data_IF_723398725884
#
_entry.id   IF_723398725884
#
_cell.length_a   1.000
_cell.length_b   1.000
_cell.length_c   1.000
_cell.angle_alpha   90.00
_cell.angle_beta   90.00
_cell.angle_gamma   90.00
#
_symmetry.space_group_name_H-M   'P 1'
#
loop_
_entity.id
_entity.type
_entity.pdbx_description
1 polymer ?
#
# COMPACT_ATOMS: atom_id res chain seq x y z
N UNK A 1 -14.02 -0.66 18.43
CA UNK A 1 -13.83 -0.64 17.24
C UNK A 1 -14.12 -1.76 16.69
N UNK A 2 -14.79 -1.61 15.13
CA UNK A 2 -14.88 -2.53 14.35
C UNK A 2 -13.89 -2.61 13.60
N UNK A 3 -14.19 -4.80 13.33
CA UNK A 3 -13.28 -5.17 12.66
C UNK A 3 -13.60 -5.48 11.46
N UNK A 4 -13.04 -5.34 10.18
CA UNK A 4 -13.86 -5.35 8.87
C UNK A 4 -14.63 -6.81 8.62
N UNK A 5 -15.61 -7.16 7.91
CA UNK A 5 -16.20 -8.49 7.67
C UNK A 5 -15.27 -8.98 6.72
N UNK A 6 -15.31 -10.31 7.02
CA UNK A 6 -14.13 -11.36 6.14
C UNK A 6 -14.69 -10.70 4.53
N UNK A 7 -16.13 -10.44 4.11
CA UNK A 7 -15.83 -10.16 2.65
C UNK A 7 -15.32 -8.83 2.40
N UNK A 8 -15.03 -7.91 3.15
CA UNK A 8 -14.30 -6.54 2.80
C UNK A 8 -12.80 -6.84 2.93
N UNK A 9 -12.44 -8.06 3.48
CA UNK A 9 -11.43 -8.32 3.80
C UNK A 9 -10.58 -8.86 2.50
N UNK A 10 -11.31 -9.97 2.16
CA UNK A 10 -11.56 -10.75 0.40
C UNK A 10 -11.20 -9.55 -0.41
N UNK A 11 -12.50 -9.03 -0.71
CA UNK A 11 -12.56 -7.78 -1.78
C UNK A 11 -11.51 -7.04 -1.51
N UNK A 12 -11.04 -6.42 -0.73
CA UNK A 12 -9.77 -5.50 -0.37
C UNK A 12 -8.16 -6.41 -0.86
N UNK A 13 -8.13 -7.59 -0.56
CA UNK A 13 -7.14 -8.50 -0.54
C UNK A 13 -6.90 -8.54 -2.89
N UNK A 14 -8.31 -8.78 -3.31
CA UNK A 14 -8.55 -9.24 -4.90
C UNK A 14 -8.14 -8.17 -5.42
N UNK A 15 -8.94 -6.92 -4.85
CA UNK A 15 -8.67 -5.25 -5.27
C UNK A 15 -6.69 -5.34 -5.18
N UNK A 16 -6.53 -5.16 -4.58
CA UNK A 16 -4.61 -5.10 -4.18
C UNK A 16 -3.83 -5.72 -5.06
N UNK A 17 -4.15 -7.53 -5.35
CA UNK A 17 -3.26 -8.68 -5.89
C UNK A 17 -3.69 -8.00 -7.33
N UNK A 18 -5.24 -7.97 -7.47
CA UNK A 18 -5.04 -7.00 -9.29
C UNK A 18 -4.52 -6.19 -9.82
N UNK A 19 -4.12 -4.83 -9.11
CA UNK A 19 -3.89 -3.57 -9.16
C UNK A 19 -2.27 -4.02 -9.51
N UNK A 20 -1.57 -4.82 -8.30
CA UNK A 20 -0.54 -5.37 -8.18
C UNK A 20 0.23 -6.08 -9.60
N UNK A 21 -0.67 -6.92 -9.92
CA UNK A 21 -0.52 -7.74 -10.80
C UNK A 21 -0.90 -6.77 -12.61
N UNK A 22 -1.77 -5.84 -12.22
CA UNK A 22 -2.14 -5.21 -13.66
C UNK A 22 -0.95 -4.20 -13.66
N UNK A 23 0.12 -3.01 -12.83
CA UNK A 23 0.66 -2.10 -12.79
C UNK A 23 2.31 -2.74 -12.35
N UNK A 24 2.64 -3.64 -11.77
CA UNK A 24 3.41 -4.11 -11.17
C UNK A 24 3.77 -5.66 -11.44
N UNK A 25 4.21 -5.71 -12.24
CA UNK A 25 4.73 -6.90 -12.58
C UNK A 25 6.24 -7.38 -12.78
N UNK A 26 7.15 -6.83 -11.93
CA UNK A 26 7.64 -6.76 -11.12
C UNK A 26 7.73 -7.80 -9.44
N UNK A 27 6.58 -7.77 -9.05
CA UNK A 27 6.19 -8.15 -7.79
C UNK A 27 5.36 -9.16 -8.01
N UNK A 28 6.55 -10.70 -7.80
CA UNK A 28 5.34 -12.01 -7.66
C UNK A 28 4.18 -12.08 -6.87
N UNK A 29 3.71 -11.13 -6.20
CA UNK A 29 2.31 -11.14 -4.99
C UNK A 29 2.78 -10.05 -4.72
N UNK A 30 1.35 -10.08 -3.42
CA UNK A 30 0.91 -9.27 -2.46
C UNK A 30 0.39 -9.60 -1.68
N UNK A 31 1.47 -9.66 -0.10
CA UNK A 31 0.75 -10.85 1.10
C UNK A 31 0.32 -9.65 1.95
N UNK A 32 -1.18 -10.29 2.04
CA UNK A 32 -1.93 -9.33 3.61
C UNK A 32 -2.08 -9.92 4.21
N UNK A 33 -1.65 -9.33 5.69
CA UNK A 33 -1.64 -10.08 6.96
C UNK A 33 -2.60 -9.17 7.92
N UNK A 34 -3.78 -9.29 8.44
CA UNK A 34 -5.05 -8.77 9.00
C UNK A 34 -4.63 -8.82 10.80
N UNK A 35 -4.58 -7.97 11.50
CA UNK A 35 -4.37 -7.86 12.64
C UNK A 35 -5.56 -6.59 13.35
N UNK A 36 -6.54 -7.75 14.01
CA UNK A 36 -7.36 -6.52 14.39
C UNK A 36 -8.33 -5.70 13.19
N UNK A 37 -7.93 -4.29 13.51
CA UNK A 37 -8.16 -3.59 12.54
C UNK A 37 -7.21 -2.92 11.64
N UNK A 38 -6.15 -3.08 11.75
CA UNK A 38 -5.04 -3.24 10.96
C UNK A 38 -4.88 -4.34 9.80
N UNK A 39 -4.34 -3.73 8.81
CA UNK A 39 -3.97 -4.57 7.76
C UNK A 39 -2.74 -4.45 7.38
N UNK A 40 -1.74 -5.20 7.45
CA UNK A 40 -0.29 -4.97 6.87
C UNK A 40 0.09 -5.88 5.41
N UNK A 41 0.51 -5.05 4.54
CA UNK A 41 0.77 -5.16 3.14
C UNK A 41 2.27 -5.44 2.61
N UNK A 42 2.59 -6.30 1.94
CA UNK A 42 3.66 -6.52 1.82
C UNK A 42 3.94 -7.24 0.27
N UNK A 43 4.91 -6.43 -0.30
CA UNK A 43 5.09 -7.10 -1.34
C UNK A 43 6.06 -7.91 -1.65
N UNK A 44 5.91 -9.18 -2.31
CA UNK A 44 6.36 -10.55 -2.79
C UNK A 44 7.05 -10.35 -3.71
N UNK A 45 8.72 -10.31 -3.76
CA UNK A 45 9.75 -10.74 -5.05
C UNK A 45 9.49 -11.52 -5.52
N UNK A 46 10.17 -12.00 -6.68
CA UNK A 46 10.46 -13.00 -7.41
C UNK A 46 11.52 -14.27 -6.74
N UNK A 47 12.07 -13.27 -5.93
CA UNK A 47 13.40 -13.87 -4.92
C UNK A 47 12.38 -14.28 -3.71
N UNK A 48 11.54 -14.15 -3.62
CA UNK A 48 10.82 -14.84 -2.33
C UNK A 48 10.90 -14.20 -1.49
N UNK A 49 11.45 -13.17 -1.06
CA UNK A 49 11.53 -11.94 0.04
C UNK A 49 10.21 -11.12 0.06
N UNK A 50 9.62 -11.05 1.03
CA UNK A 50 8.72 -10.50 0.82
C UNK A 50 8.65 -8.58 1.93
N UNK A 51 8.61 -7.55 1.15
CA UNK A 51 8.84 -6.39 1.23
C UNK A 51 8.09 -5.62 1.77
N UNK A 52 7.91 -5.33 2.91
CA UNK A 52 6.62 -4.05 3.58
C UNK A 52 6.62 -3.31 3.17
N UNK A 53 5.54 -2.59 2.71
CA UNK A 53 4.95 -1.31 1.61
C UNK A 53 4.04 -0.50 2.73
N UNK A 54 2.87 -1.16 3.24
CA UNK A 54 2.41 -0.08 3.67
C UNK A 54 1.58 -0.75 5.03
N UNK A 55 0.87 -0.05 5.77
CA UNK A 55 -0.12 -0.81 6.61
C UNK A 55 -1.88 0.50 6.39
N UNK A 56 -2.93 -0.27 5.99
CA UNK A 56 -3.99 -0.12 6.09
C UNK A 56 -4.85 0.32 7.47
N UNK A 57 -5.28 1.35 7.84
CA UNK A 57 -6.24 0.53 9.14
C UNK A 57 -7.58 1.02 8.15
N UNK A 58 -8.73 -0.30 8.86
CA UNK A 58 -10.14 -0.27 9.02
C UNK A 58 -10.64 0.99 9.80
N UNK A 59 -11.52 1.96 8.90
CA UNK A 59 -12.09 3.04 9.74
C UNK A 59 -13.23 2.76 10.15
N UNK A 60 -14.56 1.74 9.70
CA UNK A 60 -15.72 1.18 9.33
C UNK A 60 -16.19 1.26 8.26
N UNK A 61 -15.64 1.84 7.06
CA UNK A 61 -16.02 1.92 6.05
C UNK A 61 -14.87 1.47 4.62
N UNK A 62 -15.84 0.59 3.88
CA UNK A 62 -14.88 -0.04 2.92
C UNK A 62 -13.86 0.82 1.76
N UNK A 63 -14.34 1.93 1.55
CA UNK A 63 -14.06 3.00 1.02
C UNK A 63 -13.00 3.67 1.54
N UNK A 64 -12.60 4.02 2.59
CA UNK A 64 -11.81 4.64 3.36
C UNK A 64 -11.09 3.40 4.15
N UNK A 65 -9.97 3.70 3.80
CA UNK A 65 -8.86 3.08 5.10
C UNK A 65 -7.54 3.80 5.30
N UNK A 66 -7.60 3.89 6.70
CA UNK A 66 -6.07 5.01 6.83
C UNK A 66 -5.10 4.61 6.19
N UNK A 67 -4.37 5.57 5.80
CA UNK A 67 -2.63 4.85 4.98
C UNK A 67 -1.72 5.33 5.69
N UNK A 68 -0.86 4.11 6.30
CA UNK A 68 0.45 4.03 6.68
C UNK A 68 1.58 3.85 5.50
N UNK A 69 2.42 4.66 5.12
CA UNK A 69 3.63 3.86 4.51
C UNK A 69 4.48 3.29 5.45
N UNK A 70 5.44 2.41 4.94
CA UNK A 70 6.21 1.35 5.60
C UNK A 70 7.77 2.39 5.85
N UNK A 71 8.50 2.42 6.72
CA UNK A 71 9.85 3.45 6.18
C UNK A 71 10.81 2.29 6.48
N UNK A 72 11.66 1.96 5.54
CA UNK A 72 12.99 1.37 5.64
C UNK A 72 13.75 1.87 6.51
N UNK A 73 14.25 3.44 6.93
CA UNK A 73 15.09 3.87 7.43
C UNK A 73 14.88 3.73 8.67
N UNK A 74 13.13 3.34 9.39
CA UNK A 74 12.96 3.58 11.09
C UNK A 74 12.08 2.60 11.29
N UNK A 75 11.94 1.59 10.45
CA UNK A 75 11.33 0.35 10.82
C UNK A 75 9.84 0.33 10.85
N UNK A 76 9.67 1.58 10.91
CA UNK A 76 8.34 1.81 11.60
C UNK A 76 7.29 2.08 10.44
N UNK A 77 5.69 2.01 10.96
CA UNK A 77 4.83 2.72 10.28
C UNK A 77 4.04 3.96 10.05
N UNK A 78 4.60 4.94 9.72
CA UNK A 78 4.24 6.29 9.35
C UNK A 78 2.78 6.93 8.93
N UNK A 79 1.58 7.46 9.41
CA UNK A 79 0.93 7.63 8.66
C UNK A 79 1.24 8.56 7.66
N UNK A 80 0.69 8.55 5.96
CA UNK A 80 0.96 9.35 4.38
C UNK A 80 0.06 9.76 4.33
N UNK A 81 -0.01 10.82 3.64
CA UNK A 81 -1.30 11.11 2.55
C UNK A 81 -0.87 10.70 1.55
N UNK A 82 -2.27 10.04 1.07
CA UNK A 82 -2.58 9.88 -0.50
C UNK A 82 -2.01 10.98 -1.47
N UNK A 83 -1.61 10.83 -2.74
CA UNK A 83 -1.80 12.16 -3.79
C UNK A 83 -3.45 12.92 -3.82
N UNK A 84 -4.42 12.32 -3.33
CA UNK A 84 -5.42 12.94 -2.75
C UNK A 84 -5.37 14.47 -1.76
N UNK A 85 -4.10 14.05 -0.92
CA UNK A 85 -4.21 14.94 0.06
C UNK A 85 -5.03 14.36 1.64
N UNK A 86 -5.50 13.19 1.57
CA UNK A 86 -6.49 12.86 2.46
C UNK A 86 -5.62 11.24 3.24
N UNK A 87 -5.39 11.23 4.38
CA UNK A 87 -4.91 10.25 4.95
C UNK A 87 -6.11 8.86 5.20
N UNK A 88 -6.86 8.97 4.12
CA UNK A 88 -7.16 7.49 3.99
C UNK A 88 -7.94 7.82 2.68
N UNK A 89 -8.26 6.48 2.02
CA UNK A 89 -8.50 6.45 0.57
C UNK A 89 -8.63 4.79 0.21
N UNK A 90 -8.92 4.65 -1.18
CA UNK A 90 -8.93 3.21 -1.52
C UNK A 90 -7.28 2.45 -1.65
N UNK A 91 -7.96 0.95 -1.13
CA UNK A 91 -6.24 0.17 -0.97
C UNK A 91 -5.75 0.39 -2.27
N UNK A 92 -6.06 0.41 -3.34
CA UNK A 92 -5.81 0.82 -4.49
C UNK A 92 -4.65 1.85 -4.96
N UNK A 93 -5.51 2.72 -4.48
CA UNK A 93 -4.32 4.06 -4.78
C UNK A 93 -3.19 4.05 -3.32
N UNK A 94 -3.48 3.54 -2.38
CA UNK A 94 -2.56 3.13 -1.35
C UNK A 94 -1.57 2.34 -1.71
N UNK A 95 -1.80 1.34 -3.00
CA UNK A 95 -0.68 0.04 -3.40
C UNK A 95 0.47 0.85 -4.26
N UNK A 96 -0.53 1.52 -5.42
CA UNK A 96 0.02 3.06 -6.20
C UNK A 96 1.14 3.64 -5.73
N UNK A 97 0.68 4.05 -4.59
CA UNK A 97 1.88 5.23 -3.76
C UNK A 97 2.99 4.76 -3.31
N UNK A 98 2.61 3.65 -2.53
CA UNK A 98 3.65 2.58 -1.59
C UNK A 98 4.40 2.03 -3.11
N UNK A 99 4.06 1.81 -3.98
CA UNK A 99 4.57 0.32 -4.92
C UNK A 99 5.90 1.59 -5.62
N UNK A 100 4.90 3.07 -5.83
CA UNK A 100 5.92 3.99 -6.59
C UNK A 100 7.28 4.69 -5.79
N UNK A 101 6.83 4.42 -4.43
CA UNK A 101 7.78 5.02 -3.43
C UNK A 101 9.16 3.56 -3.30
N UNK A 102 8.34 2.47 -3.18
CA UNK A 102 9.57 1.76 -2.90
C UNK A 102 10.28 0.88 -4.17
N UNK A 103 9.13 0.81 -5.35
CA UNK A 103 9.77 -0.16 -6.29
C UNK A 103 10.81 0.84 -7.46
N UNK A 104 10.65 1.98 -7.03
CA UNK A 104 11.37 3.41 -7.58
C UNK A 104 11.02 3.51 -9.35
N UNK A 105 9.68 3.45 -9.46
CA UNK A 105 9.24 4.16 -10.73
C UNK A 105 9.28 5.52 -10.53
N UNK A 106 10.17 6.39 -10.92
CA UNK A 106 10.56 7.56 -10.97
C UNK A 106 9.38 8.57 -11.78
N UNK A 107 8.40 7.75 -12.46
CA UNK A 107 7.20 8.29 -12.90
C UNK A 107 6.19 8.55 -12.05
N UNK A 108 6.23 8.03 -10.84
CA UNK A 108 5.53 8.32 -9.83
C UNK A 108 5.38 9.70 -9.12
N UNK A 109 6.90 10.10 -9.32
CA UNK A 109 6.67 11.27 -8.66
C UNK A 109 7.44 12.51 -9.40
N UNK A 110 7.59 12.69 -10.92
CA UNK A 110 7.97 13.23 -11.85
C UNK A 110 6.75 14.32 -11.69
N UNK A 111 7.34 15.30 -10.60
CA UNK A 111 7.43 16.69 -10.49
C UNK A 111 8.97 16.53 -11.42
N UNK A 112 9.29 17.41 -12.58
CA UNK A 112 10.41 17.48 -13.25
C UNK A 112 11.80 18.65 -12.37
N UNK A 113 11.51 19.11 -11.18
CA UNK A 113 12.30 20.15 -11.27
C UNK A 113 13.58 19.95 -10.25
N UNK A 114 13.82 18.56 -10.13
CA UNK A 114 14.88 18.49 -8.81
C UNK A 114 15.64 17.79 -9.61
N UNK A 115 16.27 17.89 -10.76
CA UNK A 115 17.81 17.42 -10.70
C UNK A 115 18.41 18.51 -10.89
N UNK A 116 19.52 19.33 -10.25
CA UNK A 116 20.43 20.37 -10.43
C UNK A 116 20.78 20.98 -8.70
N UNK A 117 21.71 20.44 -8.32
CA UNK A 117 23.40 20.60 -8.91
C UNK A 117 24.17 19.29 -8.14
#
# INVERSE_FOLDING_TARGET
MAKPPDSTKTSCQQKLAGRARERWPQLAGIDVRWHGQFSYIAGRLPDGNALPLMRLQYTGSAAHWGFAIYRASHDDYDKSLLPTGLPFGTPQEALDCACGLYLGDATAWTDPSSQTN
#
